data_IF_937050900614
#
_entry.id   IF_937050900614
#
_cell.length_a   1.000
_cell.length_b   1.000
_cell.length_c   1.000
_cell.angle_alpha   90.00
_cell.angle_beta   90.00
_cell.angle_gamma   90.00
#
_symmetry.space_group_name_H-M   'P 1'
#
loop_
_entity.id
_entity.type
_entity.pdbx_description
1 polymer ?
#
# COMPACT_ATOMS: atom_id res chain seq x y z
N UNK A 1 18.79 8.35 17.42
CA UNK A 1 19.01 8.38 16.50
C UNK A 1 18.14 8.71 15.35
N UNK A 2 18.27 9.28 14.25
CA UNK A 2 17.67 10.07 13.41
C UNK A 2 16.22 8.78 12.88
N UNK A 3 14.71 9.20 13.56
CA UNK A 3 13.96 8.21 12.86
C UNK A 3 13.79 8.81 11.54
N UNK A 4 13.97 8.39 10.66
CA UNK A 4 13.70 8.15 9.56
C UNK A 4 12.10 8.54 8.86
N UNK A 5 12.03 9.28 8.32
CA UNK A 5 10.23 9.71 8.15
C UNK A 5 9.68 8.45 7.06
N UNK A 6 9.09 7.58 7.60
CA UNK A 6 8.34 6.61 7.17
C UNK A 6 7.34 7.56 6.36
N UNK A 7 6.79 7.32 5.28
CA UNK A 7 5.81 7.73 4.14
C UNK A 7 4.77 6.71 4.50
N UNK A 8 3.85 6.93 5.83
CA UNK A 8 2.67 6.01 5.85
C UNK A 8 1.79 6.44 4.46
N UNK A 9 1.10 5.04 3.89
CA UNK A 9 0.38 4.94 2.84
C UNK A 9 -0.57 4.25 3.40
N UNK A 10 -1.91 4.25 2.56
CA UNK A 10 -3.34 3.81 3.08
C UNK A 10 -3.42 2.21 3.02
N UNK A 11 -2.70 1.80 2.32
CA UNK A 11 -2.28 0.70 2.51
C UNK A 11 -1.22 -0.45 3.53
N UNK A 12 -0.62 0.07 4.11
CA UNK A 12 0.56 -0.13 5.40
C UNK A 12 1.63 -0.15 4.93
N UNK A 13 2.01 -0.58 3.62
CA UNK A 13 2.89 -0.16 2.96
C UNK A 13 3.76 1.38 3.10
N UNK A 14 5.03 1.05 3.59
CA UNK A 14 5.96 2.73 3.47
C UNK A 14 6.47 2.73 2.32
N UNK A 15 6.61 4.16 1.78
CA UNK A 15 7.03 4.32 0.11
C UNK A 15 8.27 5.24 0.60
N UNK A 16 8.74 5.09 2.54
CA UNK A 16 10.64 5.16 2.28
C UNK A 16 10.89 4.35 2.40
N UNK A 17 10.35 2.94 2.50
CA UNK A 17 11.28 1.30 2.57
C UNK A 17 11.01 0.92 0.80
N UNK A 18 10.57 2.17 0.09
CA UNK A 18 10.50 1.40 -1.53
C UNK A 18 11.88 2.07 -2.69
N UNK A 19 12.22 1.17 -3.04
CA UNK A 19 13.54 1.32 -3.98
C UNK A 19 13.08 2.59 -4.77
N UNK A 20 11.32 2.27 -5.88
CA UNK A 20 11.49 2.81 -6.66
C UNK A 20 10.40 4.36 -6.06
N UNK A 21 10.73 4.73 -5.02
CA UNK A 21 9.99 6.46 -4.60
C UNK A 21 11.37 7.55 -4.76
N UNK A 22 10.83 8.38 -5.23
CA UNK A 22 11.70 9.39 -5.96
C UNK A 22 12.43 8.82 -6.97
N UNK A 23 12.78 7.79 -7.36
CA UNK A 23 13.13 7.79 -9.20
C UNK A 23 11.95 7.56 -10.05
N UNK A 24 11.28 6.25 -10.22
CA UNK A 24 10.13 6.06 -10.56
C UNK A 24 8.96 6.54 -10.43
N UNK A 25 8.67 6.43 -8.88
CA UNK A 25 7.20 6.97 -8.47
C UNK A 25 7.55 7.77 -7.32
N UNK A 26 6.53 9.25 -7.80
CA UNK A 26 6.71 10.25 -6.50
C UNK A 26 5.74 9.62 -5.37
N UNK A 27 5.05 8.69 -5.08
CA UNK A 27 4.43 8.21 -3.63
C UNK A 27 3.02 8.27 -3.66
N UNK A 28 2.32 7.56 -3.46
CA UNK A 28 0.98 7.33 -3.63
C UNK A 28 0.17 8.69 -3.19
N UNK A 29 0.41 9.36 -2.16
CA UNK A 29 0.21 11.06 -1.76
C UNK A 29 0.26 11.50 -3.01
N UNK A 30 1.15 11.61 -3.90
CA UNK A 30 1.32 12.84 -5.52
C UNK A 30 0.94 12.25 -6.40
N UNK A 31 0.94 11.06 -6.58
CA UNK A 31 -0.22 10.27 -7.54
C UNK A 31 -1.23 9.92 -6.94
N UNK A 32 -1.87 10.59 -6.24
CA UNK A 32 -3.32 10.33 -5.68
C UNK A 32 -3.74 8.51 -5.97
N UNK A 33 -2.58 7.64 -5.75
CA UNK A 33 -2.60 6.30 -6.21
C UNK A 33 -2.99 5.70 -7.32
N UNK A 34 -2.63 6.42 -8.03
CA UNK A 34 -1.44 5.27 -9.18
C UNK A 34 -0.19 5.52 -9.55
N UNK A 35 0.34 4.57 -8.29
CA UNK A 35 1.95 4.00 -8.27
C UNK A 35 2.54 3.83 -9.95
N UNK A 36 3.44 3.71 -9.95
CA UNK A 36 3.92 3.17 -11.10
C UNK A 36 3.47 1.57 -11.52
N UNK A 37 3.25 0.65 -10.86
CA UNK A 37 2.96 -0.74 -11.23
C UNK A 37 1.07 -0.37 -11.75
N UNK A 38 0.65 0.54 -11.50
CA UNK A 38 -0.79 0.40 -11.95
C UNK A 38 -0.84 0.85 -13.36
N UNK A 39 0.12 1.18 -13.64
CA UNK A 39 0.54 0.91 -15.34
C UNK A 39 0.67 -0.47 -15.88
N UNK A 40 1.36 -1.43 -15.27
CA UNK A 40 1.67 -2.18 -15.92
C UNK A 40 0.11 -3.28 -15.77
N UNK A 41 -0.19 -3.05 -14.85
CA UNK A 41 -1.84 -3.78 -14.97
C UNK A 41 -3.11 -3.02 -15.86
N UNK A 42 -2.81 -2.05 -16.52
CA UNK A 42 -3.63 -1.43 -17.20
C UNK A 42 -4.68 -0.90 -15.79
N UNK A 43 -4.66 -0.47 -14.78
CA UNK A 43 -5.74 0.25 -13.64
C UNK A 43 -5.44 1.41 -13.58
N UNK A 44 -6.59 2.01 -13.84
CA UNK A 44 -6.59 4.25 -13.35
C UNK A 44 -6.06 4.48 -12.37
N UNK A 45 -6.66 3.61 -11.44
CA UNK A 45 -5.93 3.82 -9.89
C UNK A 45 -5.64 2.62 -9.23
N UNK A 46 -5.26 2.66 -8.18
CA UNK A 46 -5.10 1.88 -6.88
C UNK A 46 -6.48 2.09 -6.47
N UNK A 47 -6.98 0.43 -6.75
CA UNK A 47 -8.41 0.34 -5.66
C UNK A 47 -8.40 0.31 -4.17
N UNK A 48 -7.32 -0.28 -3.63
CA UNK A 48 -7.07 0.14 -2.09
C UNK A 48 -6.96 1.69 -1.95
N UNK A 49 -6.23 2.63 -2.76
CA UNK A 49 -5.89 3.89 -1.89
C UNK A 49 -7.49 4.33 -2.81
N UNK A 50 -8.45 4.13 -3.34
CA UNK A 50 -9.39 4.84 -4.12
C UNK A 50 -10.56 4.38 -2.71
N UNK A 51 -10.82 2.99 -2.27
CA UNK A 51 -11.43 2.63 -0.98
C UNK A 51 -11.42 3.12 -0.32
N UNK A 52 -10.14 3.67 0.05
CA UNK A 52 -10.01 4.29 1.52
C UNK A 52 -9.91 5.77 0.88
N UNK A 53 -9.98 6.93 0.20
CA UNK A 53 -10.05 8.02 0.12
C UNK A 53 -11.15 8.32 -0.23
N UNK A 54 -12.20 7.58 -1.16
CA UNK A 54 -13.19 8.21 -1.75
C UNK A 54 -14.70 7.32 -1.49
N UNK A 55 -14.49 5.82 -1.38
CA UNK A 55 -15.39 4.88 -0.90
C UNK A 55 -15.59 4.96 0.20
N UNK A 56 -14.64 4.44 1.00
CA UNK A 56 -14.76 4.15 2.95
C UNK A 56 -14.35 5.17 3.88
N UNK A 57 -13.85 6.42 2.65
CA UNK A 57 -13.17 7.78 3.50
C UNK A 57 -12.31 7.52 4.74
N UNK A 58 -11.46 6.14 4.70
CA UNK A 58 -10.35 6.15 6.01
C UNK A 58 -9.08 6.68 6.06
N UNK A 59 -8.56 6.64 6.90
CA UNK A 59 -6.87 7.17 6.45
C UNK A 59 -6.10 6.40 6.38
N UNK A 60 -6.65 4.75 6.76
CA UNK A 60 -6.26 4.03 6.20
C UNK A 60 -6.77 2.31 6.50
N UNK A 61 -6.65 1.43 5.96
CA UNK A 61 -6.93 0.32 5.66
C UNK A 61 -6.82 -0.21 7.31
N UNK A 62 -6.03 -0.10 8.35
CA UNK A 62 -5.91 -0.71 9.43
C UNK A 62 -7.20 -0.34 10.57
N UNK A 63 -7.81 0.79 9.43
CA UNK A 63 -9.23 1.04 10.13
C UNK A 63 -10.61 0.23 9.59
N UNK A 64 -9.90 -0.69 8.92
CA UNK A 64 -10.96 -1.57 7.81
C UNK A 64 -11.15 -2.81 8.68
N UNK A 65 -12.57 -2.97 9.02
CA UNK A 65 -12.64 -4.44 9.14
C UNK A 65 -12.23 -5.87 8.24
N UNK A 66 -12.41 -5.52 7.05
CA UNK A 66 -12.35 -6.31 6.05
C UNK A 66 -10.99 -6.41 5.47
N UNK A 67 -9.65 -5.77 6.39
CA UNK A 67 -8.39 -5.98 6.21
C UNK A 67 -7.76 -7.76 6.50
N UNK A 68 -7.35 -8.22 5.54
CA UNK A 68 -7.12 -8.05 4.23
C UNK A 68 -8.48 -8.01 3.43
N UNK A 69 -8.88 -7.31 2.37
CA UNK A 69 -9.78 -7.83 1.42
C UNK A 69 -9.45 -7.82 0.00
N UNK A 70 -10.22 -8.33 -0.65
CA UNK A 70 -10.05 -9.06 -1.77
C UNK A 70 -8.80 -7.53 -2.78
N UNK A 71 -9.11 -6.53 -2.36
CA UNK A 71 -8.12 -5.59 -3.44
C UNK A 71 -6.58 -5.85 -3.07
N UNK A 72 -6.09 -6.42 -1.90
CA UNK A 72 -5.11 -6.94 -1.96
C UNK A 72 -4.53 -8.09 -2.70
N UNK A 73 -5.57 -8.80 -1.97
CA UNK A 73 -5.17 -10.36 -3.15
C UNK A 73 -5.00 -10.27 -4.55
N UNK A 74 -6.06 -9.25 -5.39
CA UNK A 74 -6.01 -8.81 -6.75
C UNK A 74 -4.79 -8.79 -7.26
N UNK A 75 -3.85 -7.96 -6.79
CA UNK A 75 -2.58 -7.38 -6.97
C UNK A 75 -1.57 -7.92 -6.88
N UNK A 76 -1.04 -9.45 -6.49
CA UNK A 76 -0.33 -9.57 -6.17
C UNK A 76 1.38 -9.92 -7.12
N UNK A 77 2.44 -9.34 -6.78
CA UNK A 77 3.78 -10.03 -7.51
C UNK A 77 3.75 -11.45 -7.44
N UNK A 78 3.91 -11.99 -8.80
CA UNK A 78 3.95 -13.28 -9.36
C UNK A 78 5.41 -13.88 -9.01
N UNK A 79 6.50 -12.79 -8.62
CA UNK A 79 7.66 -13.18 -8.53
C UNK A 79 8.41 -13.39 -7.29
N UNK A 80 7.34 -13.31 -6.22
CA UNK A 80 7.59 -13.11 -4.67
C UNK A 80 7.20 -14.47 -4.53
N UNK A 81 7.40 -15.30 -3.57
CA UNK A 81 7.22 -16.42 -3.16
C UNK A 81 6.29 -16.27 -2.10
N UNK A 82 5.47 -17.42 -1.82
CA UNK A 82 3.88 -17.38 -0.57
C UNK A 82 4.64 -16.99 0.60
N UNK A 83 5.72 -17.56 0.96
CA UNK A 83 6.67 -16.98 2.19
C UNK A 83 6.73 -15.65 2.24
N UNK A 84 7.53 -15.24 1.62
CA UNK A 84 7.86 -13.71 1.67
C UNK A 84 6.58 -12.57 1.47
N UNK A 85 5.36 -13.28 0.37
CA UNK A 85 4.46 -12.14 0.39
C UNK A 85 3.71 -12.30 1.77
N UNK A 86 3.26 -13.57 2.49
CA UNK A 86 2.97 -13.34 3.84
C UNK A 86 3.35 -13.01 4.96
N UNK A 87 4.72 -12.92 4.75
CA UNK A 87 5.57 -12.16 5.74
C UNK A 87 5.21 -10.67 5.46
N UNK A 88 5.70 -9.80 4.00
CA UNK A 88 5.27 -8.78 4.22
C UNK A 88 3.38 -7.99 4.35
N UNK A 89 3.04 -9.43 4.26
CA UNK A 89 1.19 -9.11 4.34
C UNK A 89 1.38 -8.75 6.18
N UNK A 90 2.02 -9.81 6.92
CA UNK A 90 1.43 -9.93 8.08
C UNK A 90 2.23 -8.33 8.94
N UNK A 91 3.97 -8.07 8.21
CA UNK A 91 3.92 -6.81 8.57
C UNK A 91 3.03 -5.76 8.10
N UNK A 92 2.98 -5.11 6.84
CA UNK A 92 1.95 -4.47 6.37
C UNK A 92 0.77 -4.38 7.42
N UNK A 93 0.05 -5.52 7.74
CA UNK A 93 -1.30 -5.84 8.79
C UNK A 93 -0.79 -5.30 10.32
N UNK A 94 0.18 -5.43 10.82
CA UNK A 94 0.92 -4.94 11.98
C UNK A 94 0.52 -3.30 12.18
N UNK A 95 1.55 -2.77 10.84
CA UNK A 95 1.80 -2.14 10.72
C UNK A 95 0.54 -0.75 10.94
N UNK A 96 -0.37 -1.01 10.03
CA UNK A 96 -1.64 -0.55 9.52
C UNK A 96 -2.72 -0.66 11.14
N UNK A 97 -2.46 -1.68 11.90
CA UNK A 97 -3.47 -1.66 13.48
C UNK A 97 -2.68 -0.83 14.05
N UNK A 98 -1.27 -1.15 14.15
CA UNK A 98 -0.47 0.27 15.16
C UNK A 98 -1.08 1.61 14.88
N UNK A 99 -1.12 1.85 13.69
CA UNK A 99 -2.11 3.57 13.08
C UNK A 99 -2.97 4.11 13.94
N UNK A 100 -3.41 4.56 14.85
CA UNK A 100 -4.41 5.47 15.43
C UNK A 100 -5.44 6.37 14.99
#
# INVERSE_FOLDING_TARGET
>A
MATKKKIETVCGYSCSDCDHYTKECPGCKQTKGTPFWTAFVNASQCPVYECCTTIKSLPHCGKCPDLFCERFSRYKNPEITEEEAAASLAAMEKELRSRK
#
